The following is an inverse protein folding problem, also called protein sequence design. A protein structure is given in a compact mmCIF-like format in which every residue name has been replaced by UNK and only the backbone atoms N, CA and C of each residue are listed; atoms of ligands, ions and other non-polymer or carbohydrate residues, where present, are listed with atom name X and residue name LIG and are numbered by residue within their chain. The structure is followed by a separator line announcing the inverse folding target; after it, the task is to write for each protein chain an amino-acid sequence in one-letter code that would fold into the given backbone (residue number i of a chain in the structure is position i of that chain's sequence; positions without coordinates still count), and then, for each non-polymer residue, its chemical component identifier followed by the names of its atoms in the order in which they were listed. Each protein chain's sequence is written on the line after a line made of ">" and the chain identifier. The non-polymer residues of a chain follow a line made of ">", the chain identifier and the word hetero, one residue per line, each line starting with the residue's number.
data_IF_142200421557
#
_entry.id   IF_142200421557
#
_cell.length_a   1.000
_cell.length_b   1.000
_cell.length_c   1.000
_cell.angle_alpha   90.00
_cell.angle_beta   90.00
_cell.angle_gamma   90.00
#
_symmetry.space_group_name_H-M   'P 1'
#
loop_
_entity.id
_entity.type
_entity.pdbx_description
1 polymer ?
#
# COMPACT_ATOMS: atom_id res chain seq x y z
N UNK A 1 -24.48 13.48 20.87
CA UNK A 1 -23.41 13.56 20.99
C UNK A 1 -22.84 12.31 20.82
N UNK A 2 -22.02 11.52 20.53
CA UNK A 2 -20.64 12.14 20.02
C UNK A 2 -20.07 10.65 19.40
N UNK A 3 -19.58 11.23 18.33
CA UNK A 3 -19.06 9.58 17.30
C UNK A 3 -18.69 8.59 17.86
N UNK A 4 -18.88 7.05 17.76
CA UNK A 4 -18.17 6.11 17.75
C UNK A 4 -16.79 5.97 16.66
N UNK A 5 -16.05 6.98 17.76
CA UNK A 5 -14.69 6.98 17.20
C UNK A 5 -13.95 5.46 16.93
N UNK A 6 -14.69 4.92 15.71
CA UNK A 6 -13.69 3.69 15.16
C UNK A 6 -11.67 4.07 16.13
N UNK A 7 -12.03 3.72 17.20
CA UNK A 7 -10.34 3.42 17.32
C UNK A 7 -9.40 2.41 15.62
N UNK A 8 -9.27 2.70 14.87
CA UNK A 8 -8.58 2.71 13.65
C UNK A 8 -7.37 2.25 14.68
N UNK A 9 -6.96 1.16 15.05
CA UNK A 9 -5.96 0.11 15.21
C UNK A 9 -4.96 0.14 14.09
N UNK A 10 -3.87 1.35 14.68
CA UNK A 10 -2.98 1.75 13.63
C UNK A 10 -2.11 0.19 13.38
N UNK A 11 -2.71 -0.55 12.45
CA UNK A 11 -2.47 -2.16 11.87
C UNK A 11 -1.53 -1.56 11.01
N UNK A 12 -0.30 -2.07 10.70
CA UNK A 12 0.53 -2.83 9.77
C UNK A 12 -0.22 -3.11 8.26
N UNK A 13 0.23 -2.82 7.09
CA UNK A 13 -1.17 -2.87 6.15
C UNK A 13 0.16 -2.61 5.00
N UNK A 14 0.16 -3.81 3.95
CA UNK A 14 0.39 -3.43 2.90
C UNK A 14 -0.65 -3.43 1.61
N UNK A 15 -0.92 -2.79 0.88
CA UNK A 15 -1.88 -2.38 0.16
C UNK A 15 -1.33 -2.42 -1.44
N UNK A 16 -2.01 -3.22 -2.48
CA UNK A 16 -2.07 -3.11 -3.92
C UNK A 16 -3.00 -2.48 -4.39
N UNK A 17 -2.22 -1.42 -5.31
CA UNK A 17 -3.56 -0.66 -6.65
C UNK A 17 -2.90 -0.78 -7.87
N UNK A 18 -3.85 -1.40 -8.45
CA UNK A 18 -3.56 -0.66 -10.23
C UNK A 18 -4.29 0.49 -10.56
N UNK A 19 -3.34 1.06 -11.68
CA UNK A 19 -3.97 2.83 -11.99
C UNK A 19 -3.74 2.10 -13.64
N UNK A 20 -4.27 2.83 -14.17
CA UNK A 20 -4.51 2.82 -15.58
C UNK A 20 -4.49 4.30 -15.81
N UNK A 21 -3.69 4.39 -16.32
CA UNK A 21 -2.57 5.24 -17.17
C UNK A 21 -2.88 5.72 -18.78
N UNK A 22 -2.73 6.68 -18.78
CA UNK A 22 -3.09 7.35 -20.59
C UNK A 22 -1.53 6.53 -21.11
N UNK A 23 -0.58 6.26 -20.71
CA UNK A 23 0.61 5.42 -21.22
C UNK A 23 0.33 3.94 -20.99
N UNK A 24 -0.19 3.71 -20.36
CA UNK A 24 -0.62 2.02 -19.79
C UNK A 24 -0.83 1.81 -18.70
N UNK A 25 -0.56 0.39 -17.92
CA UNK A 25 -1.20 0.14 -16.64
C UNK A 25 0.43 0.26 -15.42
N UNK A 26 0.41 1.27 -14.63
CA UNK A 26 0.78 1.52 -13.24
C UNK A 26 0.30 0.25 -12.48
N UNK A 27 1.48 0.01 -11.54
CA UNK A 27 0.98 -0.99 -10.63
C UNK A 27 2.15 -0.39 -9.48
N UNK A 28 0.71 0.22 -8.12
CA UNK A 28 1.66 0.66 -7.29
C UNK A 28 1.63 -0.37 -5.79
N UNK A 29 2.70 -0.37 -4.92
CA UNK A 29 2.64 -1.22 -3.23
C UNK A 29 2.68 0.07 -2.45
N UNK A 30 2.11 0.10 -1.74
CA UNK A 30 1.89 0.94 -0.43
C UNK A 30 2.18 -0.35 0.84
N UNK A 31 3.23 0.64 1.67
CA UNK A 31 3.30 -0.09 3.01
C UNK A 31 3.35 1.21 4.09
N UNK A 32 2.06 0.93 5.16
CA UNK A 32 2.02 1.81 6.24
C UNK A 32 2.78 1.07 7.83
N UNK A 33 3.77 1.59 7.80
CA UNK A 33 4.19 1.29 9.46
C UNK A 33 3.76 2.38 10.55
N UNK A 34 2.93 1.74 11.17
CA UNK A 34 1.62 2.62 12.33
C UNK A 34 2.69 3.48 13.29
N UNK A 35 3.24 2.33 13.33
CA UNK A 35 4.03 2.23 15.09
C UNK A 35 5.13 3.38 14.31
N UNK A 36 5.59 3.73 12.96
CA UNK A 36 6.42 5.23 12.94
C UNK A 36 5.89 6.35 12.22
N UNK A 37 4.72 6.13 12.52
CA UNK A 37 3.87 7.04 11.11
C UNK A 37 4.25 7.15 9.68
N UNK A 38 5.15 6.23 9.21
CA UNK A 38 5.64 6.22 8.18
C UNK A 38 5.35 5.22 6.44
N UNK A 39 4.87 5.80 5.64
CA UNK A 39 4.44 5.32 4.84
C UNK A 39 5.26 5.01 3.81
N UNK A 40 6.03 4.01 2.79
CA UNK A 40 6.15 3.67 1.56
C UNK A 40 5.20 2.99 0.79
N UNK A 41 5.77 3.97 -1.03
CA UNK A 41 4.97 4.14 -1.40
C UNK A 41 6.44 3.46 -2.98
N UNK A 42 5.55 2.15 -3.95
CA UNK A 42 6.84 1.96 -5.01
C UNK A 42 5.75 1.53 -5.80
N UNK A 43 5.77 2.30 -7.75
CA UNK A 43 5.24 2.11 -8.25
C UNK A 43 6.24 1.49 -9.58
N UNK A 44 5.39 0.01 -10.10
CA UNK A 44 6.23 -0.34 -11.27
C UNK A 44 5.14 -0.46 -12.24
N UNK A 45 5.79 -0.64 -13.44
CA UNK A 45 5.16 -1.25 -14.92
C UNK A 45 4.51 -2.85 -14.92
N UNK A 46 5.03 -3.72 -14.66
CA UNK A 46 4.72 -4.52 -14.19
C UNK A 46 3.96 -5.51 -12.80
N UNK A 47 3.05 -5.83 -12.97
CA UNK A 47 2.35 -6.67 -11.73
C UNK A 47 3.00 -7.32 -11.66
N UNK A 48 4.13 -8.32 -12.16
CA UNK A 48 5.31 -9.32 -11.91
C UNK A 48 6.20 -8.58 -10.58
N UNK A 49 6.83 -7.46 -11.21
CA UNK A 49 7.81 -7.10 -10.34
C UNK A 49 6.78 -6.40 -8.66
N UNK A 50 5.74 -5.92 -9.06
CA UNK A 50 4.97 -5.14 -7.71
C UNK A 50 4.58 -6.70 -6.79
N UNK A 51 4.39 -7.56 -7.67
CA UNK A 51 3.85 -8.62 -6.19
C UNK A 51 5.30 -9.11 -5.77
N UNK A 52 6.16 -9.20 -6.29
CA UNK A 52 7.35 -9.58 -5.73
C UNK A 52 7.85 -8.70 -4.95
N UNK A 53 8.01 -7.56 -4.53
CA UNK A 53 7.79 -6.32 -3.80
C UNK A 53 7.32 -6.25 -2.50
N UNK A 54 5.85 -7.12 -3.29
CA UNK A 54 4.56 -6.91 -2.07
C UNK A 54 4.99 -8.44 -1.11
N UNK A 55 5.52 -9.42 -1.81
CA UNK A 55 5.96 -10.63 -1.16
C UNK A 55 6.88 -10.32 -0.29
N UNK A 56 8.31 -9.59 -0.72
CA UNK A 56 9.23 -8.94 0.15
C UNK A 56 8.97 -8.25 1.30
N UNK A 57 7.89 -7.44 0.82
CA UNK A 57 7.27 -6.26 2.42
C UNK A 57 7.03 -7.31 3.71
N UNK A 58 6.21 -8.48 2.93
CA UNK A 58 5.20 -9.41 3.87
C UNK A 58 6.50 -10.86 4.33
N UNK A 59 7.57 -11.10 4.08
CA UNK A 59 8.76 -11.36 4.82
C UNK A 59 9.66 -10.43 6.11
#
# INVERSE_FOLDING_TARGET
>A
MGKAGSHFVKQWEISFAELEDTVGKLFKVTRRLPAMDVAGTKTFRSKGETMQQFNEWLR
#
